data_IF_998553982650
#
_entry.id   IF_998553982650
#
_cell.length_a   1.000
_cell.length_b   1.000
_cell.length_c   1.000
_cell.angle_alpha   90.00
_cell.angle_beta   90.00
_cell.angle_gamma   90.00
#
_symmetry.space_group_name_H-M   'P 1'
#
loop_
_entity.id
_entity.type
_entity.pdbx_description
1 polymer ?
#
# COMPACT_ATOMS: atom_id res chain seq x y z
N UNK A 1 -4.38 -19.43 15.97
CA UNK A 1 -3.46 -18.81 15.42
C UNK A 1 -4.80 -17.96 14.58
N UNK A 2 -5.50 -18.10 13.98
CA UNK A 2 -6.51 -17.87 12.38
C UNK A 2 -6.82 -16.40 13.51
N UNK A 3 -7.67 -16.22 14.41
CA UNK A 3 -7.60 -15.28 15.22
C UNK A 3 -6.82 -14.00 15.51
N UNK A 4 -5.45 -14.43 15.40
CA UNK A 4 -4.50 -13.20 15.80
C UNK A 4 -4.16 -13.06 13.91
N UNK A 5 -4.52 -13.86 13.46
CA UNK A 5 -3.76 -13.44 11.94
C UNK A 5 -5.18 -12.51 11.39
N UNK A 6 -6.18 -12.82 11.41
CA UNK A 6 -7.47 -11.86 10.49
C UNK A 6 -7.67 -10.67 11.69
N UNK A 7 -7.00 -10.75 12.56
CA UNK A 7 -7.04 -8.91 13.63
C UNK A 7 -5.83 -8.31 12.91
N UNK A 8 -4.48 -8.48 12.17
CA UNK A 8 -3.55 -8.36 11.48
C UNK A 8 -3.80 -8.36 10.41
N UNK A 9 -4.62 -8.76 9.75
CA UNK A 9 -4.59 -8.56 8.06
C UNK A 9 -6.16 -7.43 8.19
N UNK A 10 -6.99 -7.38 9.39
CA UNK A 10 -7.71 -6.62 9.34
C UNK A 10 -7.18 -4.83 9.81
N UNK A 11 -6.01 -4.70 10.74
CA UNK A 11 -5.41 -3.47 10.88
C UNK A 11 -4.47 -3.09 9.59
N UNK A 12 -4.26 -4.34 8.82
CA UNK A 12 -2.96 -3.69 7.76
C UNK A 12 -4.40 -3.32 6.49
N UNK A 13 -5.55 -3.84 6.29
CA UNK A 13 -6.57 -3.87 5.42
C UNK A 13 -6.96 -2.12 5.60
N UNK A 14 -7.59 -1.70 6.88
CA UNK A 14 -7.43 -0.49 7.20
C UNK A 14 -6.51 0.54 6.93
N UNK A 15 -5.56 0.61 7.30
CA UNK A 15 -4.24 1.37 7.29
C UNK A 15 -4.02 1.54 5.43
N UNK A 16 -4.22 0.33 4.83
CA UNK A 16 -4.31 0.80 3.22
C UNK A 16 -5.90 1.38 2.18
N UNK A 17 -6.53 0.98 3.32
CA UNK A 17 -8.02 1.38 2.60
C UNK A 17 -8.26 3.21 2.76
N UNK A 18 -7.83 3.29 4.14
CA UNK A 18 -8.11 4.45 4.90
C UNK A 18 -7.23 5.76 4.07
N UNK A 19 -7.55 6.42 3.18
CA UNK A 19 -7.27 7.76 2.45
C UNK A 19 -7.94 9.28 3.07
N UNK A 20 -7.06 9.38 4.12
CA UNK A 20 -6.77 10.99 4.48
C UNK A 20 -6.56 11.65 3.39
N UNK A 21 -6.09 11.51 2.36
CA UNK A 21 -6.37 12.40 1.26
C UNK A 21 -7.96 12.96 0.76
N UNK A 22 -8.71 11.88 0.69
CA UNK A 22 -10.45 11.89 0.61
C UNK A 22 -11.21 12.80 1.73
N UNK A 23 -10.30 12.61 3.07
CA UNK A 23 -11.27 12.84 3.97
C UNK A 23 -11.21 14.59 3.99
N UNK A 24 -9.90 14.93 3.41
CA UNK A 24 -9.17 16.79 3.14
C UNK A 24 -9.57 17.33 1.83
N UNK A 25 -10.03 16.50 1.41
CA UNK A 25 -10.17 17.55 -0.24
C UNK A 25 -11.08 18.25 0.18
N UNK A 26 -12.19 18.14 0.99
CA UNK A 26 -13.35 19.37 0.80
C UNK A 26 -12.49 20.71 1.31
N UNK A 27 -11.55 20.35 2.39
CA UNK A 27 -10.58 21.58 2.77
C UNK A 27 -9.62 21.57 2.29
N UNK A 28 -9.00 20.88 1.52
CA UNK A 28 -7.60 21.06 0.46
C UNK A 28 -8.32 21.83 -0.66
N UNK A 29 -9.46 21.75 -1.36
CA UNK A 29 -10.30 22.51 -2.40
C UNK A 29 -10.59 23.29 -1.78
N UNK A 30 -11.10 23.91 -0.70
CA UNK A 30 -11.42 25.53 -0.39
C UNK A 30 -10.09 26.44 0.02
N UNK A 31 -8.76 25.86 0.54
CA UNK A 31 -7.50 26.67 0.85
C UNK A 31 -6.82 26.65 -0.62
N UNK A 32 -7.14 25.75 -1.35
CA UNK A 32 -6.86 25.68 -2.94
C UNK A 32 -7.26 26.70 -4.06
N UNK A 33 -9.00 27.08 -4.08
CA UNK A 33 -9.16 27.77 -4.76
C UNK A 33 -8.48 29.40 -3.96
N UNK A 34 -8.85 29.83 -2.68
CA UNK A 34 -8.39 30.66 -2.02
C UNK A 34 -6.96 31.11 -2.54
N UNK A 35 -5.96 30.27 -2.32
CA UNK A 35 -4.54 30.52 -2.90
C UNK A 35 -4.61 31.04 -4.16
N UNK A 36 -5.27 30.25 -5.15
CA UNK A 36 -5.21 30.33 -6.60
C UNK A 36 -5.50 31.84 -7.18
N UNK A 37 -6.71 31.94 -6.63
CA UNK A 37 -7.21 33.51 -6.54
C UNK A 37 -6.83 34.70 -6.01
N UNK A 38 -6.26 34.61 -4.57
CA UNK A 38 -5.77 35.78 -3.79
C UNK A 38 -4.16 36.15 -3.82
N UNK A 39 -3.39 34.71 -4.12
CA UNK A 39 -2.20 34.82 -3.85
C UNK A 39 -1.81 34.40 -5.37
N UNK A 40 -1.18 33.33 -5.78
CA UNK A 40 -0.93 32.66 -7.18
C UNK A 40 -1.59 33.57 -8.40
N UNK A 41 -2.82 34.00 -9.04
CA UNK A 41 -2.75 34.78 -9.88
C UNK A 41 -2.26 36.04 -10.22
N UNK A 42 -2.47 36.89 -9.18
CA UNK A 42 -1.44 38.07 -8.57
C UNK A 42 -0.06 38.02 -8.91
N UNK A 43 0.70 36.87 -7.67
CA UNK A 43 2.37 36.79 -8.20
C UNK A 43 2.64 36.46 -9.35
N UNK A 44 2.09 35.51 -10.15
CA UNK A 44 1.88 34.66 -11.42
C UNK A 44 1.93 35.49 -12.35
N UNK A 45 1.24 36.64 -12.15
CA UNK A 45 1.39 38.00 -13.53
C UNK A 45 2.61 38.74 -12.82
N UNK A 46 2.91 39.07 -11.63
CA UNK A 46 4.28 39.82 -11.43
C UNK A 46 5.22 38.83 -11.59
N UNK A 47 5.27 37.80 -12.05
CA UNK A 47 6.62 36.73 -12.46
C UNK A 47 6.78 37.11 -13.71
N UNK A 48 5.61 36.74 -14.78
CA UNK A 48 5.18 36.94 -16.04
C UNK A 48 5.73 38.56 -16.57
N UNK A 49 5.48 39.14 -15.69
CA UNK A 49 5.90 40.69 -16.23
C UNK A 49 7.74 40.82 -16.05
N UNK A 50 7.80 40.71 -14.78
CA UNK A 50 9.62 40.35 -14.67
C UNK A 50 10.37 39.79 -15.31
N UNK A 51 9.48 38.19 -15.89
CA UNK A 51 10.61 37.04 -16.69
C UNK A 51 10.42 37.99 -18.20
N UNK A 52 9.66 38.37 -18.72
CA UNK A 52 9.40 39.62 -19.92
C UNK A 52 10.56 40.80 -19.87
N UNK A 53 10.33 41.45 -18.94
CA UNK A 53 11.84 42.39 -18.97
C UNK A 53 12.84 42.29 -19.12
N UNK A 54 13.35 41.07 -17.93
CA UNK A 54 14.62 40.33 -18.11
C UNK A 54 14.88 39.81 -19.44
N UNK A 55 13.67 39.15 -19.72
CA UNK A 55 14.03 38.63 -21.56
C UNK A 55 14.88 40.04 -22.66
N UNK A 56 13.76 41.58 -22.45
CA UNK A 56 14.48 42.69 -23.17
C UNK A 56 15.35 42.49 -23.04
N UNK A 57 15.60 42.89 -21.73
CA UNK A 57 17.46 43.17 -21.60
C UNK A 57 18.33 42.50 -21.72
N UNK A 58 18.13 40.44 -21.59
CA UNK A 58 19.22 40.09 -22.30
C UNK A 58 18.42 39.99 -23.91
N UNK A 59 18.16 40.35 -24.20
CA UNK A 59 18.24 40.35 -25.93
C UNK A 59 18.86 40.92 -26.67
N UNK A 60 18.36 42.42 -25.53
CA UNK A 60 19.45 43.91 -26.03
C UNK A 60 20.81 43.46 -25.84
N UNK A 61 21.12 42.67 -24.96
CA UNK A 61 22.56 42.34 -24.61
C UNK A 61 23.31 41.24 -25.70
N UNK A 62 22.12 40.50 -26.77
CA UNK A 62 22.61 39.38 -27.37
C UNK A 62 22.92 38.42 -26.60
N UNK A 63 22.38 38.32 -25.20
CA UNK A 63 23.14 37.12 -24.96
C UNK A 63 21.71 36.10 -24.82
N UNK A 64 21.65 35.23 -25.82
CA UNK A 64 21.04 34.23 -26.32
C UNK A 64 20.73 33.22 -25.50
N UNK A 65 22.16 32.72 -25.30
CA UNK A 65 22.55 31.31 -24.43
C UNK A 65 21.63 31.83 -22.98
N UNK A 66 22.28 32.45 -22.63
CA UNK A 66 21.56 33.14 -20.94
C UNK A 66 20.01 32.77 -21.03
N UNK A 67 19.63 33.66 -21.82
CA UNK A 67 18.21 33.96 -22.55
C UNK A 67 17.29 32.53 -21.93
N UNK A 68 17.83 31.99 -23.46
CA UNK A 68 17.13 30.24 -23.32
C UNK A 68 17.10 29.60 -21.85
N UNK A 69 18.58 29.47 -21.35
CA UNK A 69 18.47 28.48 -19.88
C UNK A 69 17.84 29.42 -18.90
N UNK A 70 17.54 30.45 -19.04
CA UNK A 70 16.48 31.59 -17.73
C UNK A 70 15.14 31.41 -18.52
N UNK A 71 14.45 31.27 -19.50
CA UNK A 71 13.19 31.21 -20.02
C UNK A 71 12.97 29.93 -19.44
N UNK A 72 14.20 28.72 -19.32
CA UNK A 72 13.17 27.27 -19.23
C UNK A 72 13.12 26.83 -18.12
N UNK A 73 14.22 27.67 -17.32
CA UNK A 73 13.68 27.63 -15.32
C UNK A 73 12.59 28.04 -15.27
N UNK A 74 12.18 29.33 -15.72
CA UNK A 74 11.08 30.18 -15.06
C UNK A 74 9.98 29.49 -15.67
N UNK A 75 9.97 29.02 -17.14
CA UNK A 75 8.59 27.68 -17.73
C UNK A 75 8.46 26.48 -16.89
N UNK A 76 9.88 25.98 -16.21
CA UNK A 76 9.98 24.48 -15.56
C UNK A 76 8.77 25.43 -14.27
N UNK A 77 9.36 26.15 -13.30
CA UNK A 77 8.95 26.67 -12.49
C UNK A 77 7.38 27.19 -12.22
N UNK A 78 7.05 27.93 -13.19
CA UNK A 78 5.49 28.45 -13.04
C UNK A 78 4.50 26.98 -13.73
N UNK A 79 5.31 25.97 -14.48
CA UNK A 79 4.74 24.60 -14.74
C UNK A 79 4.61 24.22 -13.67
N UNK A 80 5.27 23.49 -12.94
CA UNK A 80 5.16 23.34 -11.55
C UNK A 80 4.29 23.32 -10.61
N UNK A 81 4.25 25.22 -10.57
CA UNK A 81 3.14 25.63 -9.77
C UNK A 81 1.84 26.01 -10.34
N UNK A 82 1.63 25.87 -11.27
CA UNK A 82 0.30 25.33 -12.31
C UNK A 82 0.10 24.40 -11.42
N UNK A 83 0.86 23.00 -11.87
CA UNK A 83 0.51 21.80 -11.65
C UNK A 83 0.49 21.67 -9.98
N UNK A 84 0.73 22.19 -8.99
CA UNK A 84 0.88 21.83 -7.47
C UNK A 84 -0.68 22.91 -7.00
N UNK A 85 -0.56 23.93 -7.68
CA UNK A 85 -1.78 25.11 -7.10
C UNK A 85 -3.12 24.63 -8.06
N UNK A 86 -3.14 24.04 -8.91
CA UNK A 86 -4.38 23.65 -9.80
C UNK A 86 -5.07 22.32 -9.63
N UNK A 87 -4.05 21.39 -9.25
CA UNK A 87 -4.39 20.28 -8.47
C UNK A 87 -3.77 19.15 -8.15
N UNK A 88 -4.12 19.70 -6.46
CA UNK A 88 -3.22 19.16 -5.47
C UNK A 88 -3.46 18.35 -4.87
N UNK A 89 -4.76 18.51 -5.06
CA UNK A 89 -5.67 16.75 -4.46
C UNK A 89 -5.33 15.61 -5.62
N UNK A 90 -5.40 15.98 -6.75
CA UNK A 90 -4.65 14.99 -7.94
C UNK A 90 -3.31 14.55 -7.67
N UNK A 91 -2.43 15.35 -7.05
CA UNK A 91 -0.77 15.21 -6.45
C UNK A 91 -0.92 14.05 -5.51
N UNK A 92 -1.79 15.10 -4.18
CA UNK A 92 -2.06 14.41 -2.69
C UNK A 92 -2.66 12.42 -3.50
N UNK A 93 -3.61 12.59 -3.92
CA UNK A 93 -3.89 11.05 -4.39
C UNK A 93 -2.82 10.00 -5.04
N UNK A 94 -1.83 10.96 -6.26
CA UNK A 94 -0.81 9.81 -7.10
C UNK A 94 -0.06 10.09 -5.95
N UNK A 95 0.44 10.46 -4.78
CA UNK A 95 1.26 10.40 -4.30
C UNK A 95 1.05 8.74 -3.37
N UNK A 96 -0.38 8.93 -2.57
CA UNK A 96 -0.63 8.21 -2.10
C UNK A 96 -1.01 6.60 -2.32
N UNK A 97 -1.47 6.74 -4.03
CA UNK A 97 -1.52 5.88 -4.72
C UNK A 97 -0.39 4.92 -5.11
N UNK A 98 1.12 5.96 -5.37
CA UNK A 98 2.00 5.14 -5.32
C UNK A 98 2.83 4.65 -3.98
N UNK A 99 3.19 4.96 -3.25
CA UNK A 99 2.67 4.71 -1.74
C UNK A 99 2.01 3.19 -1.33
N UNK A 100 1.17 3.25 -1.51
CA UNK A 100 0.02 2.06 -1.50
C UNK A 100 0.52 0.86 -2.22
N UNK A 101 0.83 0.88 -3.95
CA UNK A 101 1.52 0.36 -4.58
C UNK A 101 2.69 -0.19 -4.29
N UNK A 102 3.63 0.91 -3.89
CA UNK A 102 5.13 0.48 -3.42
C UNK A 102 4.73 -0.81 -1.75
N UNK A 103 3.71 -0.73 -1.27
CA UNK A 103 3.68 -1.24 0.17
C UNK A 103 3.02 -2.90 -0.47
N UNK A 104 2.31 -3.21 -1.08
CA UNK A 104 1.75 -4.28 -1.85
C UNK A 104 2.66 -4.84 -2.36
N UNK A 105 3.38 -4.25 -3.30
CA UNK A 105 5.00 -4.47 -3.94
C UNK A 105 5.60 -5.77 -3.18
N UNK A 106 5.72 -4.70 -2.13
CA UNK A 106 7.39 -5.25 -1.00
C UNK A 106 6.26 -6.54 0.19
N UNK A 107 5.03 -5.97 -0.03
CA UNK A 107 4.24 -7.35 1.05
C UNK A 107 4.25 -8.81 0.09
N UNK A 108 4.08 -8.79 -1.25
CA UNK A 108 4.22 -9.84 -2.19
C UNK A 108 5.48 -10.33 -2.58
N UNK A 109 6.94 -9.55 -2.15
CA UNK A 109 7.86 -10.14 -2.21
C UNK A 109 8.22 -10.57 -0.87
N UNK A 110 7.92 -10.21 0.32
CA UNK A 110 8.19 -11.21 1.21
C UNK A 110 7.38 -11.97 1.34
N UNK A 111 6.13 -11.96 1.47
CA UNK A 111 5.64 -12.84 1.40
C UNK A 111 5.50 -14.45 -0.08
N UNK A 112 6.34 -14.18 -0.60
CA UNK A 112 6.19 -14.92 -1.90
C UNK A 112 5.41 -15.29 -2.43
N UNK A 113 4.28 -14.60 -2.01
CA UNK A 113 3.43 -15.03 -2.94
C UNK A 113 3.06 -14.24 -4.59
N UNK A 114 2.76 -14.71 -5.14
CA UNK A 114 2.62 -14.46 -6.69
C UNK A 114 1.34 -14.41 -6.96
N UNK A 115 0.41 -12.70 -6.75
CA UNK A 115 -0.46 -12.27 -7.32
C UNK A 115 -0.29 -11.46 -8.56
N UNK A 116 -1.67 -11.82 -9.64
CA UNK A 116 -1.64 -10.95 -10.33
C UNK A 116 -1.86 -9.42 -10.20
N UNK A 117 -1.22 -8.66 -10.69
CA UNK A 117 -0.98 -6.78 -10.40
C UNK A 117 -2.39 -6.56 -11.44
N UNK A 118 -3.67 -6.85 -10.99
CA UNK A 118 -4.35 -6.04 -11.70
C UNK A 118 -5.72 -5.42 -11.09
N UNK A 119 -5.37 -5.38 -9.93
CA UNK A 119 -6.68 -4.67 -9.52
C UNK A 119 -6.53 -3.24 -8.92
N UNK A 120 -7.06 -2.03 -8.96
CA UNK A 120 -7.45 -0.89 -8.14
C UNK A 120 -7.37 -0.86 -7.09
N UNK A 121 -7.80 -1.83 -6.09
CA UNK A 121 -7.49 -2.31 -4.85
C UNK A 121 -6.95 -3.12 -3.82
N UNK A 122 -5.87 -1.87 -3.56
CA UNK A 122 -4.43 -2.50 -3.45
C UNK A 122 -4.46 -3.06 -1.90
N UNK A 123 -5.55 -2.51 -0.96
CA UNK A 123 -6.13 -2.90 0.34
C UNK A 123 -6.73 -4.55 0.05
N UNK A 124 -7.37 -4.98 -0.65
CA UNK A 124 -8.07 -6.19 -0.77
C UNK A 124 -6.87 -7.08 -1.80
N UNK A 125 -6.19 -6.76 -2.01
CA UNK A 125 -4.58 -7.54 -2.73
C UNK A 125 -4.07 -7.76 -1.50
N UNK A 126 -3.33 -7.01 -0.87
CA UNK A 126 -2.76 -7.00 0.27
C UNK A 126 -3.58 -8.22 1.26
N UNK A 127 -4.31 -8.01 1.92
CA UNK A 127 -5.38 -8.52 2.67
C UNK A 127 -5.54 -10.17 1.96
N UNK A 128 -5.69 -10.50 0.57
CA UNK A 128 -5.37 -11.97 0.13
C UNK A 128 -4.13 -11.97 0.67
N UNK A 129 -2.34 -11.27 0.09
CA UNK A 129 -1.37 -11.94 0.36
C UNK A 129 -1.33 -12.15 1.83
N UNK A 130 -1.93 -11.44 2.77
CA UNK A 130 -1.31 -11.82 4.26
C UNK A 130 -2.46 -12.86 4.70
N UNK A 131 -3.46 -12.79 3.92
CA UNK A 131 -4.74 -14.14 4.26
C UNK A 131 -3.74 -15.69 3.76
N UNK A 132 -3.04 -15.65 2.87
CA UNK A 132 -2.31 -16.95 2.09
C UNK A 132 -0.95 -16.69 3.15
N UNK A 133 -0.34 -16.57 3.34
CA UNK A 133 0.88 -16.08 4.24
C UNK A 133 0.63 -16.70 6.28
N UNK A 134 -0.40 -15.56 7.00
CA UNK A 134 -0.56 -15.86 7.80
C UNK A 134 -1.78 -16.74 8.24
N UNK A 135 -2.79 -17.42 7.27
CA UNK A 135 -3.80 -18.28 7.41
C UNK A 135 -3.93 -19.70 6.83
N UNK A 136 -3.67 -19.39 5.48
CA UNK A 136 -3.75 -20.52 4.55
C UNK A 136 -2.75 -21.47 4.63
N UNK A 137 -1.50 -20.99 4.38
CA UNK A 137 -0.15 -21.60 4.45
C UNK A 137 0.28 -22.57 5.42
N UNK A 138 0.43 -21.70 7.13
CA UNK A 138 0.09 -22.49 7.94
C UNK A 138 -0.90 -23.64 8.66
N UNK A 139 -2.60 -23.28 8.08
CA UNK A 139 -3.23 -24.27 8.36
C UNK A 139 -2.98 -25.46 7.61
N UNK A 140 -2.81 -25.51 6.09
CA UNK A 140 -2.26 -26.41 5.03
C UNK A 140 -1.27 -26.82 5.65
N UNK A 141 0.12 -26.30 6.23
CA UNK A 141 1.32 -27.36 6.88
C UNK A 141 0.86 -27.70 8.12
N UNK A 142 -0.14 -27.53 8.65
CA UNK A 142 -0.63 -28.58 9.92
C UNK A 142 -1.63 -29.28 9.44
N UNK A 143 -2.50 -28.89 8.48
CA UNK A 143 -3.68 -30.08 8.14
C UNK A 143 -2.91 -31.48 7.53
N UNK A 144 -2.09 -31.12 6.73
CA UNK A 144 -1.28 -32.65 5.87
C UNK A 144 -0.34 -32.59 6.34
N UNK A 145 0.67 -32.29 7.13
CA UNK A 145 1.84 -32.64 7.76
C UNK A 145 2.94 -33.09 7.20
N UNK A 146 2.97 -32.37 5.87
CA UNK A 146 4.58 -32.78 5.50
C UNK A 146 4.12 -34.20 4.68
N UNK A 147 3.29 -34.85 4.36
CA UNK A 147 2.89 -35.57 3.11
C UNK A 147 2.34 -34.95 2.18
N UNK A 148 2.44 -35.90 0.99
CA UNK A 148 1.96 -34.95 -0.30
C UNK A 148 0.31 -35.23 -0.58
N UNK A 149 0.12 -34.05 -1.05
CA UNK A 149 -1.92 -33.61 -1.10
C UNK A 149 -1.73 -32.71 -2.68
N UNK A 150 -2.82 -32.99 -3.22
CA UNK A 150 -3.35 -32.07 -4.00
C UNK A 150 -3.67 -30.87 -3.96
N UNK A 151 -4.12 -29.49 -5.09
CA UNK A 151 -4.51 -28.89 -4.88
C UNK A 151 -6.30 -28.76 -4.68
N UNK A 152 -6.74 -30.74 -5.07
CA UNK A 152 -8.09 -30.81 -4.91
C UNK A 152 -8.39 -31.10 -3.46
N UNK A 153 -7.46 -31.76 -2.88
CA UNK A 153 -7.83 -32.47 -1.61
C UNK A 153 -7.60 -30.81 -0.66
N UNK A 154 -6.58 -29.80 -0.79
CA UNK A 154 -6.85 -28.32 -0.05
C UNK A 154 -8.00 -28.28 -0.37
N UNK A 155 -8.60 -27.65 -1.07
CA UNK A 155 -9.78 -27.42 -1.62
C UNK A 155 -11.04 -27.92 -1.18
N UNK A 156 -10.67 -28.96 -1.08
CA UNK A 156 -11.94 -29.84 -0.35
C UNK A 156 -12.33 -30.02 1.19
N UNK A 157 -11.04 -29.84 1.44
CA UNK A 157 -10.57 -29.80 3.21
C UNK A 157 -11.21 -28.33 3.64
N UNK A 158 -11.02 -27.37 2.67
CA UNK A 158 -11.35 -25.71 2.98
C UNK A 158 -13.40 -25.86 2.59
N UNK A 159 -13.57 -26.62 1.83
CA UNK A 159 -15.41 -26.40 1.39
C UNK A 159 -15.74 -27.25 2.26
N UNK A 160 -15.34 -28.42 2.24
CA UNK A 160 -16.14 -29.41 2.69
C UNK A 160 -16.62 -29.39 4.13
N UNK A 161 -17.97 -29.41 4.78
CA UNK A 161 -18.55 -29.12 6.19
C UNK A 161 -18.97 -30.92 6.83
N UNK A 162 -19.46 -31.42 5.88
CA UNK A 162 -19.33 -32.56 6.17
C UNK A 162 -18.61 -33.37 7.12
N UNK A 163 -19.02 -33.63 8.52
CA UNK A 163 -17.85 -34.99 8.94
C UNK A 163 -17.37 -36.30 8.43
N UNK A 164 -18.61 -36.73 7.89
CA UNK A 164 -18.59 -37.94 7.56
C UNK A 164 -17.67 -38.26 6.06
N UNK A 165 -18.14 -37.32 5.10
CA UNK A 165 -17.71 -36.87 4.20
C UNK A 165 -16.41 -37.01 4.22
N UNK A 166 -15.81 -35.87 5.14
CA UNK A 166 -14.29 -35.65 5.74
C UNK A 166 -13.55 -36.60 6.10
N UNK A 167 -14.05 -37.57 6.92
CA UNK A 167 -13.66 -39.16 7.40
C UNK A 167 -13.33 -39.85 6.17
N UNK A 168 -14.62 -39.91 5.72
CA UNK A 168 -14.38 -40.64 4.42
C UNK A 168 -12.95 -40.30 3.50
N UNK A 169 -13.05 -39.16 3.05
CA UNK A 169 -11.72 -38.62 2.68
C UNK A 169 -10.44 -38.74 3.32
N UNK A 170 -10.32 -38.87 4.58
CA UNK A 170 -9.35 -38.81 5.63
C UNK A 170 -8.72 -40.49 5.54
N UNK A 171 -10.20 -41.31 5.16
CA UNK A 171 -9.27 -42.77 5.20
C UNK A 171 -8.98 -43.59 4.05
N UNK A 172 -9.28 -42.70 2.61
CA UNK A 172 -8.71 -42.45 1.32
C UNK A 172 -7.32 -42.31 1.48
N UNK A 173 -7.05 -41.05 2.17
CA UNK A 173 -5.51 -40.58 1.66
C UNK A 173 -5.10 -41.61 2.80
N UNK A 174 -5.27 -42.15 3.72
CA UNK A 174 -4.56 -42.73 4.45
C UNK A 174 -4.30 -44.14 4.25
N UNK A 175 -5.22 -44.74 3.17
CA UNK A 175 -4.87 -46.32 2.14
C UNK A 175 -3.54 -45.80 1.98
N UNK A 176 -3.51 -44.55 1.74
CA UNK A 176 -2.01 -44.46 0.49
C UNK A 176 -0.91 -44.15 1.32
N UNK A 177 -1.16 -43.04 2.59
CA UNK A 177 -0.37 -42.83 3.11
C UNK A 177 -0.71 -43.09 4.68
N UNK A 178 -0.04 -44.26 5.39
CA UNK A 178 -0.88 -45.14 6.69
C UNK A 178 -0.36 -44.16 7.72
N UNK A 179 0.18 -42.84 7.70
CA UNK A 179 0.99 -41.87 8.38
C UNK A 179 0.17 -40.64 8.23
N UNK A 180 -0.76 -40.44 7.28
CA UNK A 180 -1.09 -38.96 7.07
C UNK A 180 -2.37 -39.23 8.28
N UNK A 181 -2.31 -38.26 9.14
CA UNK A 181 -3.63 -38.14 10.37
C UNK A 181 -3.59 -39.06 11.17
N UNK A 182 -2.57 -39.75 11.49
CA UNK A 182 -1.79 -41.11 12.33
C UNK A 182 -1.89 -40.37 13.63
N UNK A 183 -2.49 -40.45 14.88
CA UNK A 183 -2.11 -40.04 16.18
C UNK A 183 -0.05 -40.29 16.70
N UNK A 184 0.32 -41.45 15.80
CA UNK A 184 1.69 -41.41 16.11
C UNK A 184 2.42 -40.25 15.90
N UNK A 185 2.23 -39.04 14.65
CA UNK A 185 2.52 -38.22 14.23
C UNK A 185 1.84 -36.80 15.22
N UNK A 186 1.02 -36.83 16.23
CA UNK A 186 0.58 -36.01 17.05
C UNK A 186 1.53 -34.78 17.82
N UNK A 187 2.79 -35.71 18.51
CA UNK A 187 3.90 -34.98 18.92
C UNK A 187 4.20 -34.03 17.90
N UNK A 188 4.46 -34.32 16.75
CA UNK A 188 5.44 -33.53 15.99
C UNK A 188 4.28 -32.26 15.08
N UNK A 189 3.30 -32.72 14.86
CA UNK A 189 2.38 -31.35 15.01
C UNK A 189 2.26 -30.67 16.24
N UNK A 190 2.19 -31.17 16.79
CA UNK A 190 2.09 -30.10 17.90
C UNK A 190 3.19 -29.40 18.15
N UNK A 191 4.57 -29.60 17.71
CA UNK A 191 5.95 -29.03 17.83
C UNK A 191 5.92 -28.22 16.93
N UNK A 192 5.73 -28.72 15.54
CA UNK A 192 5.64 -27.85 14.04
C UNK A 192 4.48 -26.75 14.22
N UNK A 193 3.36 -27.05 15.03
CA UNK A 193 2.57 -25.96 15.47
C UNK A 193 2.80 -24.80 16.10
N UNK A 194 3.06 -25.06 17.31
CA UNK A 194 4.41 -24.63 18.74
C UNK A 194 5.11 -23.28 17.73
N UNK A 195 5.96 -24.00 16.12
CA UNK A 195 7.33 -22.99 15.74
C UNK A 195 6.32 -22.28 14.99
N UNK A 196 5.05 -22.84 14.34
CA UNK A 196 4.50 -21.81 13.38
C UNK A 196 3.96 -21.19 13.83
N UNK A 197 3.47 -21.26 15.38
CA UNK A 197 2.47 -19.83 15.92
C UNK A 197 3.45 -18.65 16.37
N UNK A 198 4.88 -18.99 16.62
CA UNK A 198 5.91 -18.27 17.19
C UNK A 198 6.43 -17.55 16.03
N UNK A 199 6.45 -18.17 14.44
CA UNK A 199 6.97 -17.55 13.25
C UNK A 199 5.57 -16.25 13.21
N UNK A 200 4.72 -17.13 13.06
CA UNK A 200 3.39 -15.93 12.65
C UNK A 200 2.97 -14.65 14.20
N UNK A 201 3.18 -14.97 15.27
CA UNK A 201 2.94 -13.63 15.59
C UNK A 201 4.23 -13.10 15.50
N UNK A 202 5.48 -13.27 15.16
CA UNK A 202 6.46 -12.18 14.78
C UNK A 202 5.90 -11.81 12.99
N UNK A 203 6.06 -12.37 12.21
CA UNK A 203 5.13 -11.70 10.93
C UNK A 203 4.28 -10.26 11.59
N UNK A 204 3.35 -11.42 12.47
CA UNK A 204 2.09 -10.22 12.27
C UNK A 204 2.86 -9.18 13.43
N UNK A 205 3.96 -8.91 14.17
CA UNK A 205 4.36 -7.92 15.16
C UNK A 205 4.66 -7.09 13.57
N UNK A 206 5.73 -7.00 12.65
CA UNK A 206 6.24 -6.95 11.63
C UNK A 206 5.29 -6.05 10.52
N UNK A 207 4.14 -6.26 10.77
CA UNK A 207 2.92 -5.95 9.64
C UNK A 207 2.25 -5.34 10.35
N UNK A 208 1.96 -5.46 11.45
CA UNK A 208 1.49 -4.01 12.36
C UNK A 208 2.23 -2.79 12.52
N UNK A 209 3.96 -3.17 12.30
CA UNK A 209 4.56 -2.12 12.18
C UNK A 209 4.48 -1.22 10.93
N UNK A 210 4.07 -2.24 9.99
CA UNK A 210 4.30 -1.31 8.67
C UNK A 210 3.25 -0.53 8.68
N UNK A 211 2.31 -1.51 8.80
CA UNK A 211 0.88 -0.55 8.88
C UNK A 211 0.63 0.96 9.81
N UNK A 212 1.23 0.99 11.07
CA UNK A 212 1.68 1.80 11.61
C UNK A 212 2.34 3.42 11.22
N UNK A 213 3.35 2.65 10.62
CA UNK A 213 4.36 3.54 9.42
C UNK A 213 3.83 4.24 8.20
N UNK A 214 2.54 3.12 7.59
CA UNK A 214 1.87 3.49 6.56
C UNK A 214 0.79 5.10 7.33
N UNK A 215 0.54 4.52 8.18
CA UNK A 215 -0.44 5.43 8.86
C UNK A 215 0.20 7.08 9.23
N UNK A 216 2.01 6.29 9.99
CA UNK A 216 2.31 7.72 10.41
C UNK A 216 2.93 8.48 9.11
N UNK A 217 3.06 8.26 7.97
CA UNK A 217 3.42 8.67 6.62
C UNK A 217 2.40 9.67 6.22
N UNK A 218 1.41 8.88 6.16
CA UNK A 218 0.36 9.88 5.41
C UNK A 218 0.19 10.95 6.57
N UNK A 219 -0.37 10.50 7.68
CA UNK A 219 -0.49 11.93 8.86
C UNK A 219 0.80 13.10 8.40
N UNK A 220 1.46 12.53 8.50
CA UNK A 220 3.40 13.25 8.15
C UNK A 220 2.92 14.35 7.15
N UNK A 221 2.41 13.55 6.04
CA UNK A 221 2.35 13.88 4.70
C UNK A 221 1.67 15.31 4.43
N UNK A 222 0.28 15.19 5.03
CA UNK A 222 -0.75 16.12 5.72
C UNK A 222 -0.02 17.04 6.17
N UNK A 223 0.56 16.91 7.82
CA UNK A 223 1.06 17.94 8.52
C UNK A 223 2.35 19.07 7.41
N UNK A 224 3.16 18.16 6.66
CA UNK A 224 3.72 19.15 5.94
C UNK A 224 2.91 20.16 4.57
N UNK A 225 2.17 19.44 4.24
CA UNK A 225 1.36 20.09 2.91
C UNK A 225 0.82 20.77 4.26
N UNK A 226 -0.13 20.80 4.78
CA UNK A 226 -0.98 21.98 5.83
C UNK A 226 0.09 23.21 6.13
N UNK A 227 1.28 22.66 6.80
CA UNK A 227 2.37 23.60 7.27
C UNK A 227 2.96 24.50 5.96
N UNK A 228 3.38 23.90 4.93
CA UNK A 228 3.86 24.85 3.75
C UNK A 228 2.82 25.65 3.39
N UNK A 229 2.09 25.11 3.01
CA UNK A 229 0.37 25.98 3.05
C UNK A 229 0.57 27.32 3.93
N UNK A 230 0.33 26.93 5.12
CA UNK A 230 0.39 27.78 6.30
C UNK A 230 1.75 28.95 6.22
N UNK A 231 2.63 28.59 6.00
CA UNK A 231 4.01 29.07 6.13
C UNK A 231 3.91 30.04 4.93
N UNK A 232 3.34 30.04 3.47
CA UNK A 232 3.20 30.69 2.48
C UNK A 232 2.09 31.39 2.80
N UNK A 233 1.55 31.63 3.68
CA UNK A 233 0.63 33.21 4.29
C UNK A 233 1.12 34.32 5.06
N UNK A 234 2.71 34.21 5.72
CA UNK A 234 3.40 34.96 6.56
C UNK A 234 4.27 35.41 5.72
#
# INVERSE_FOLDING_TARGET
ITFVGLASISVFYYALDFDIAALLEPMISSIQSSIRLNVFLPIFQLILVGAFILAIIRFARRDFSGLMGQFGKVIFVLLMSVLLVHDSATFLSYTSNITKSLSVQIMTGVSGVDMESGTSEYAATAAGVLWVSLVHEPWKSLEFAGYDYSDEDVEFFLTETDEDTRNNKVQEIREDNPKAFSKSTAGQRIGQGAIMFLTMLFKCIVYILIAVILLLFQVFTIITVSYTHLRAHE
#
